data_IF_874346345033
#
_entry.id   IF_874346345033
#
_cell.length_a   1.000
_cell.length_b   1.000
_cell.length_c   1.000
_cell.angle_alpha   90.00
_cell.angle_beta   90.00
_cell.angle_gamma   90.00
#
_symmetry.space_group_name_H-M   'P 1'
#
loop_
_entity.id
_entity.type
_entity.pdbx_description
1 polymer ?
#
# COMPACT_ATOMS: atom_id res chain seq x y z
N UNK A 1 -39.93 -8.44 -22.45
CA UNK A 1 -39.15 -8.14 -22.97
C UNK A 1 -37.63 -9.13 -22.15
N UNK A 2 -37.59 -9.61 -22.71
CA UNK A 2 -36.29 -10.84 -22.24
C UNK A 2 -35.57 -10.79 -23.43
N UNK A 3 -33.86 -10.34 -23.13
CA UNK A 3 -33.09 -10.67 -24.23
C UNK A 3 -31.66 -9.95 -23.92
N UNK A 4 -31.20 -9.70 -22.38
CA UNK A 4 -29.79 -8.97 -22.00
C UNK A 4 -29.25 -10.24 -21.00
N UNK A 5 -29.74 -11.25 -20.74
CA UNK A 5 -29.04 -12.17 -20.24
C UNK A 5 -27.88 -13.21 -20.86
N UNK A 6 -28.19 -13.20 -22.25
CA UNK A 6 -27.88 -14.24 -23.25
C UNK A 6 -25.73 -13.98 -23.29
N UNK A 7 -25.83 -12.67 -23.31
CA UNK A 7 -24.49 -12.43 -23.86
C UNK A 7 -23.25 -11.56 -22.90
N UNK A 8 -24.03 -11.82 -21.18
CA UNK A 8 -22.87 -11.89 -20.61
C UNK A 8 -23.00 -13.25 -19.63
N UNK A 9 -23.62 -13.96 -19.85
CA UNK A 9 -23.75 -15.30 -19.67
C UNK A 9 -22.34 -16.16 -20.28
N UNK A 10 -22.59 -15.89 -21.89
CA UNK A 10 -21.75 -16.51 -22.80
C UNK A 10 -19.88 -15.67 -22.49
N UNK A 11 -20.40 -14.56 -22.03
CA UNK A 11 -19.10 -13.51 -21.48
C UNK A 11 -18.11 -14.48 -20.65
N UNK A 12 -18.98 -14.50 -19.09
CA UNK A 12 -18.73 -15.55 -18.18
C UNK A 12 -17.90 -16.60 -18.03
N UNK A 13 -18.90 -17.71 -19.08
CA UNK A 13 -17.89 -18.87 -19.61
C UNK A 13 -17.14 -18.52 -20.25
N UNK A 14 -16.35 -17.67 -20.82
CA UNK A 14 -15.03 -18.12 -21.80
C UNK A 14 -14.34 -17.79 -21.30
N UNK A 15 -14.68 -16.46 -20.06
CA UNK A 15 -13.72 -16.10 -18.83
C UNK A 15 -13.10 -17.31 -18.07
N UNK A 16 -14.43 -18.19 -17.40
CA UNK A 16 -13.98 -19.01 -16.98
C UNK A 16 -12.86 -20.73 -17.47
N UNK A 17 -13.48 -20.52 -18.98
CA UNK A 17 -12.56 -20.90 -19.91
C UNK A 17 -11.24 -20.87 -19.89
N UNK A 18 -11.29 -20.06 -19.83
CA UNK A 18 -9.65 -18.81 -20.50
C UNK A 18 -9.10 -18.78 -18.83
N UNK A 19 -9.28 -18.77 -17.65
CA UNK A 19 -8.48 -19.37 -16.34
C UNK A 19 -8.54 -20.53 -15.95
N UNK A 20 -9.08 -21.46 -16.37
CA UNK A 20 -9.08 -23.10 -16.86
C UNK A 20 -8.00 -23.19 -17.51
N UNK A 21 -7.64 -23.18 -18.65
CA UNK A 21 -6.38 -23.02 -19.55
C UNK A 21 -5.23 -22.55 -18.61
N UNK A 22 -5.21 -20.88 -18.46
CA UNK A 22 -4.19 -20.65 -17.40
C UNK A 22 -3.38 -21.35 -16.17
N UNK A 23 -4.50 -22.01 -15.52
CA UNK A 23 -4.21 -22.82 -14.40
C UNK A 23 -3.79 -24.13 -15.03
N UNK A 24 -4.40 -24.72 -16.49
CA UNK A 24 -3.60 -26.04 -16.87
C UNK A 24 -2.04 -25.83 -16.93
N UNK A 25 -1.74 -24.27 -18.09
CA UNK A 25 -0.33 -24.01 -18.13
C UNK A 25 0.80 -23.44 -17.07
N UNK A 26 -0.23 -23.32 -15.65
CA UNK A 26 0.89 -23.03 -14.54
C UNK A 26 1.01 -24.70 -14.20
N UNK A 27 -0.17 -25.97 -14.11
CA UNK A 27 0.22 -26.63 -13.85
C UNK A 27 1.37 -27.74 -14.79
N UNK A 28 1.37 -27.29 -15.91
CA UNK A 28 2.35 -27.79 -16.94
C UNK A 28 3.69 -27.42 -16.51
N UNK A 29 3.98 -25.70 -16.36
CA UNK A 29 5.14 -25.17 -16.23
C UNK A 29 5.47 -25.49 -15.30
N UNK A 30 5.00 -25.65 -13.67
CA UNK A 30 5.20 -25.70 -12.66
C UNK A 30 6.55 -27.68 -12.72
N UNK A 31 5.39 -28.68 -13.57
CA UNK A 31 6.30 -30.04 -13.99
C UNK A 31 7.49 -29.98 -14.33
N UNK A 32 8.01 -28.70 -15.66
CA UNK A 32 8.09 -28.86 -16.79
C UNK A 32 9.47 -28.06 -16.92
N UNK A 33 10.21 -26.91 -15.93
CA UNK A 33 11.58 -26.36 -15.74
C UNK A 33 11.40 -25.41 -14.62
N UNK A 34 12.65 -25.01 -14.19
CA UNK A 34 13.26 -23.98 -13.18
C UNK A 34 12.47 -21.87 -13.85
N UNK A 35 11.42 -22.38 -13.85
CA UNK A 35 10.75 -20.90 -14.29
C UNK A 35 11.36 -20.30 -12.91
N UNK A 36 11.90 -19.46 -13.21
CA UNK A 36 12.31 -17.83 -11.87
C UNK A 36 11.10 -17.69 -11.33
N UNK A 37 11.63 -18.01 -9.97
CA UNK A 37 10.31 -17.65 -9.32
C UNK A 37 9.66 -15.85 -9.24
N UNK A 38 9.54 -15.09 -10.29
CA UNK A 38 9.29 -13.75 -10.72
C UNK A 38 7.88 -13.92 -11.52
N UNK A 39 8.36 -15.24 -12.37
CA UNK A 39 7.40 -15.16 -13.83
C UNK A 39 6.25 -16.39 -13.53
N UNK A 40 6.64 -16.81 -12.76
CA UNK A 40 5.49 -17.63 -11.59
C UNK A 40 4.68 -17.21 -10.98
N UNK A 41 5.00 -15.68 -10.46
CA UNK A 41 4.38 -14.87 -9.36
C UNK A 41 3.43 -14.08 -10.00
N UNK A 42 3.98 -13.80 -11.42
CA UNK A 42 3.39 -12.59 -12.54
C UNK A 42 2.11 -13.66 -12.95
N UNK A 43 2.20 -15.04 -13.34
CA UNK A 43 1.08 -15.53 -13.93
C UNK A 43 0.08 -15.64 -12.85
N UNK A 44 0.39 -16.59 -11.51
CA UNK A 44 -0.10 -16.22 -10.59
C UNK A 44 -1.25 -15.16 -9.99
N UNK A 45 -0.47 -14.04 -9.92
CA UNK A 45 -1.25 -12.82 -9.91
C UNK A 45 -2.12 -12.25 -10.46
N UNK A 46 -1.70 -12.55 -11.91
CA UNK A 46 -2.71 -12.45 -13.17
C UNK A 46 -4.63 -13.31 -13.12
N UNK A 47 -3.80 -14.13 -12.57
CA UNK A 47 -5.38 -15.08 -12.37
C UNK A 47 -6.02 -15.08 -11.60
N UNK A 48 -5.53 -14.46 -9.73
CA UNK A 48 -5.95 -14.39 -9.23
C UNK A 48 -6.82 -13.04 -9.48
N UNK A 49 -6.11 -12.00 -9.93
CA UNK A 49 -7.34 -10.70 -9.89
C UNK A 49 -7.92 -10.88 -11.10
N UNK A 50 -7.59 -11.90 -12.14
CA UNK A 50 -9.40 -11.79 -12.64
C UNK A 50 -10.36 -12.68 -12.41
N UNK A 51 -10.09 -13.71 -10.83
CA UNK A 51 -11.28 -14.16 -9.84
C UNK A 51 -11.38 -12.98 -9.19
N UNK A 52 -10.51 -12.07 -8.87
CA UNK A 52 -11.51 -10.52 -7.72
C UNK A 52 -12.26 -9.85 -8.55
N UNK A 53 -11.44 -9.73 -9.71
CA UNK A 53 -13.13 -9.33 -10.79
C UNK A 53 -13.90 -9.76 -10.78
N UNK A 54 -14.10 -11.27 -11.36
CA UNK A 54 -15.25 -11.92 -11.54
C UNK A 54 -16.08 -11.83 -9.89
N UNK A 55 -15.40 -12.16 -8.93
CA UNK A 55 -16.18 -11.92 -7.90
C UNK A 55 -16.47 -10.84 -7.25
N UNK A 56 -16.02 -9.70 -7.85
CA UNK A 56 -16.69 -7.76 -7.84
C UNK A 56 -17.84 -8.11 -7.94
N UNK A 57 -17.84 -8.70 -10.16
CA UNK A 57 -18.98 -8.27 -10.99
C UNK A 57 -20.18 -8.93 -10.32
N UNK A 58 -20.09 -10.71 -9.57
CA UNK A 58 -20.88 -11.08 -8.68
C UNK A 58 -21.52 -10.80 -7.87
N UNK A 59 -20.21 -9.44 -7.03
CA UNK A 59 -21.25 -9.17 -5.83
C UNK A 59 -22.06 -7.79 -6.36
N UNK A 60 -21.76 -6.99 -7.62
CA UNK A 60 -22.20 -5.65 -8.28
C UNK A 60 -21.50 -4.67 -8.13
N UNK A 61 -20.42 -5.19 -8.18
CA UNK A 61 -18.98 -4.15 -7.50
C UNK A 61 -17.90 -4.16 -6.57
N UNK A 62 -17.18 -3.51 -6.53
CA UNK A 62 -16.45 -3.70 -5.09
C UNK A 62 -16.78 -2.40 -4.01
N UNK A 63 -16.95 -2.71 -2.93
CA UNK A 63 -17.71 -2.23 -1.41
C UNK A 63 -16.96 -0.99 -1.72
N UNK A 64 -17.85 -0.20 -1.10
CA UNK A 64 -17.48 1.24 -0.63
C UNK A 64 -17.03 0.88 0.56
N UNK A 65 -16.59 1.95 1.53
CA UNK A 65 -16.72 2.31 2.97
C UNK A 65 -16.22 3.87 3.42
N UNK A 66 -16.88 4.30 4.47
CA UNK A 66 -16.71 5.94 4.57
C UNK A 66 -15.32 5.92 5.51
N UNK A 67 -14.79 7.11 5.95
CA UNK A 67 -13.62 7.49 6.05
C UNK A 67 -14.07 8.76 7.33
N UNK A 68 -13.03 9.04 7.61
CA UNK A 68 -13.00 9.85 8.83
C UNK A 68 -13.54 11.05 8.94
N UNK A 69 -13.06 11.88 7.70
CA UNK A 69 -13.58 13.00 7.56
C UNK A 69 -15.05 13.06 6.86
N UNK A 70 -15.94 11.70 6.60
CA UNK A 70 -17.28 12.17 6.40
C UNK A 70 -17.75 11.68 4.68
N UNK A 71 -16.07 11.44 3.99
CA UNK A 71 -16.21 10.72 2.61
C UNK A 71 -16.84 9.21 2.06
N UNK A 72 -16.25 8.27 1.19
CA UNK A 72 -16.89 7.53 0.67
C UNK A 72 -15.44 6.92 -0.25
N UNK A 73 -14.81 5.70 0.12
CA UNK A 73 -14.18 5.08 -0.85
C UNK A 73 -14.08 3.93 -1.48
N UNK A 74 -13.98 3.29 -2.68
CA UNK A 74 -13.89 2.10 -2.90
C UNK A 74 -12.38 1.58 -2.81
N UNK A 75 -11.85 1.33 -2.12
CA UNK A 75 -10.66 0.86 -2.23
C UNK A 75 -10.00 0.07 -2.78
N UNK A 76 -10.53 -0.30 -3.59
CA UNK A 76 -10.52 -2.17 -5.19
C UNK A 76 -10.48 -1.04 -6.46
N UNK A 77 -11.06 0.10 -6.40
CA UNK A 77 -11.39 0.65 -7.34
C UNK A 77 -11.18 2.27 -6.82
N UNK A 78 -10.58 2.70 -6.74
CA UNK A 78 -10.40 4.09 -6.07
C UNK A 78 -10.51 5.39 -6.89
N UNK A 79 -11.38 6.28 -6.95
CA UNK A 79 -11.47 7.44 -7.23
C UNK A 79 -10.14 8.40 -6.76
N UNK A 80 -9.10 9.11 -7.74
CA UNK A 80 -7.96 9.97 -6.79
C UNK A 80 -8.92 11.10 -6.21
N UNK A 81 -10.07 11.34 -6.58
CA UNK A 81 -10.63 12.98 -5.99
C UNK A 81 -11.00 12.21 -4.66
N UNK A 82 -11.11 11.35 -4.36
CA UNK A 82 -12.02 10.65 -2.71
C UNK A 82 -10.55 10.43 -1.95
N UNK A 83 -9.99 10.61 -2.51
CA UNK A 83 -8.12 10.01 -1.41
C UNK A 83 -8.43 11.56 -0.57
N UNK A 84 -7.73 11.64 0.88
CA UNK A 84 -7.87 12.64 1.47
C UNK A 84 -6.37 12.37 2.65
N UNK A 85 -5.87 13.56 2.99
CA UNK A 85 -4.66 13.64 3.44
C UNK A 85 -4.80 13.54 5.03
N UNK A 86 -5.97 14.27 5.20
CA UNK A 86 -6.71 13.83 6.84
C UNK A 86 -6.91 12.53 7.09
N UNK A 87 -8.10 11.90 6.00
CA UNK A 87 -8.23 10.22 6.00
C UNK A 87 -7.27 9.52 6.55
N UNK A 88 -6.28 9.56 5.40
CA UNK A 88 -4.41 8.86 5.39
C UNK A 88 -3.83 8.97 6.54
N UNK A 89 -3.80 10.28 7.12
CA UNK A 89 -2.92 10.70 7.99
C UNK A 89 -3.40 9.79 9.71
N UNK A 90 -5.41 9.86 9.77
CA UNK A 90 -5.72 9.21 11.00
C UNK A 90 -6.25 8.14 10.60
N UNK A 91 -5.83 7.40 9.40
CA UNK A 91 -5.84 5.67 9.35
C UNK A 91 -4.49 5.16 10.41
N UNK A 92 -3.40 6.11 9.33
CA UNK A 92 -2.16 5.37 9.42
C UNK A 92 -1.63 5.81 10.89
N UNK A 93 -1.94 6.49 11.42
CA UNK A 93 -1.55 6.87 12.84
C UNK A 93 -2.24 5.60 14.02
N UNK A 94 -3.46 5.43 13.62
CA UNK A 94 -3.77 4.27 14.48
C UNK A 94 -3.71 2.65 13.71
N UNK A 95 -2.88 2.33 12.88
CA UNK A 95 -2.41 1.60 11.98
C UNK A 95 -1.33 0.93 13.20
N UNK A 96 -0.93 -0.42 14.20
CA UNK A 96 -0.13 -0.47 14.74
C UNK A 96 1.36 -1.52 13.42
N UNK A 97 2.53 -0.92 13.74
CA UNK A 97 3.28 -1.79 12.76
C UNK A 97 3.51 -2.74 13.73
N UNK A 98 4.09 -4.08 12.66
CA UNK A 98 4.73 -5.42 13.21
C UNK A 98 3.13 -6.42 13.71
N UNK A 99 2.14 -6.17 13.21
CA UNK A 99 0.80 -6.87 13.83
C UNK A 99 0.38 -6.83 15.35
N UNK A 100 1.14 -5.41 15.18
CA UNK A 100 1.00 -5.21 17.18
C UNK A 100 2.06 -6.19 18.26
N UNK A 101 3.01 -6.87 17.47
CA UNK A 101 4.28 -7.65 18.13
C UNK A 101 5.17 -6.82 19.12
N UNK A 102 4.97 -5.34 18.83
CA UNK A 102 5.75 -4.23 19.29
C UNK A 102 6.01 -4.64 20.61
N UNK A 103 7.31 -4.22 21.46
CA UNK A 103 7.29 -4.03 22.95
C UNK A 103 6.00 -2.30 23.16
N UNK A 104 6.30 -1.15 22.57
CA UNK A 104 5.05 -0.22 22.46
C UNK A 104 4.79 0.09 21.27
N UNK A 105 3.67 0.66 20.89
CA UNK A 105 2.77 1.09 19.80
C UNK A 105 3.88 1.98 18.89
N UNK A 106 3.96 1.30 18.11
CA UNK A 106 4.44 1.76 16.52
C UNK A 106 3.60 1.99 15.32
N UNK A 107 3.18 3.34 15.29
CA UNK A 107 1.87 3.36 14.06
C UNK A 107 2.88 3.63 13.14
N UNK A 108 2.35 3.41 11.41
CA UNK A 108 2.26 3.40 10.65
C UNK A 108 2.95 4.81 9.86
N UNK A 109 1.90 5.54 10.55
CA UNK A 109 2.16 7.23 10.21
C UNK A 109 3.78 7.76 10.79
N UNK A 110 3.77 6.84 12.24
CA UNK A 110 5.49 7.23 12.20
C UNK A 110 6.71 6.72 11.65
N UNK A 111 6.27 5.45 11.14
CA UNK A 111 7.26 5.29 10.14
C UNK A 111 7.25 6.05 8.56
N UNK A 112 5.98 6.19 7.95
CA UNK A 112 6.32 6.92 6.92
C UNK A 112 6.98 8.57 7.16
N UNK A 113 6.50 9.01 8.30
CA UNK A 113 7.15 10.25 8.74
C UNK A 113 8.77 10.29 8.69
N UNK A 114 9.15 9.05 9.08
CA UNK A 114 10.72 8.82 9.55
C UNK A 114 10.94 8.68 7.96
N UNK A 115 10.61 7.65 6.93
CA UNK A 115 10.85 7.29 5.89
C UNK A 115 11.50 8.60 5.10
N UNK A 116 9.92 9.49 5.20
CA UNK A 116 10.11 11.09 4.22
C UNK A 116 11.43 11.88 4.63
N UNK A 117 11.90 11.33 6.05
CA UNK A 117 12.69 12.07 6.87
C UNK A 117 14.30 11.69 6.17
N UNK A 118 14.30 10.46 6.10
CA UNK A 118 15.11 9.70 5.41
C UNK A 118 15.75 9.33 3.83
N UNK A 119 14.69 9.82 3.58
CA UNK A 119 15.03 9.92 1.73
C UNK A 119 15.20 11.41 1.50
N UNK A 120 14.74 12.61 2.64
CA UNK A 120 15.34 13.50 2.80
C UNK A 120 16.62 13.85 2.60
N UNK A 121 16.90 13.12 3.79
CA UNK A 121 18.71 13.05 4.48
C UNK A 121 19.56 12.60 3.29
N UNK A 122 18.97 11.52 2.41
CA UNK A 122 20.04 10.90 1.20
C UNK A 122 19.88 11.70 -0.11
N UNK A 123 19.26 12.81 -0.08
CA UNK A 123 19.36 13.75 -1.31
C UNK A 123 18.25 13.48 -1.91
N UNK A 124 16.97 12.51 -1.55
CA UNK A 124 15.99 12.62 -2.64
C UNK A 124 15.62 13.60 -3.39
N UNK A 125 15.22 13.31 -4.35
CA UNK A 125 14.02 14.83 -5.07
C UNK A 125 12.71 15.05 -3.92
N UNK A 126 12.10 16.37 -4.65
CA UNK A 126 11.03 16.78 -3.49
C UNK A 126 10.13 15.55 -4.19
N UNK A 127 9.82 15.05 -4.91
CA UNK A 127 9.09 14.26 -5.45
C UNK A 127 8.88 12.43 -4.65
N UNK A 128 10.16 11.85 -4.70
CA UNK A 128 10.77 10.92 -3.55
C UNK A 128 10.55 11.14 -2.45
N UNK A 129 10.80 12.64 -1.74
CA UNK A 129 10.38 13.19 -0.18
C UNK A 129 8.73 12.88 0.02
N UNK A 130 8.16 13.22 -0.87
CA UNK A 130 6.66 13.26 -0.97
C UNK A 130 5.85 11.87 -0.80
N UNK A 131 6.98 10.79 -1.69
CA UNK A 131 6.49 9.52 -1.87
C UNK A 131 6.54 8.82 -0.80
N UNK A 132 8.32 9.39 0.02
CA UNK A 132 8.64 8.51 1.34
C UNK A 132 7.32 9.01 2.41
N UNK A 133 6.71 10.51 2.21
CA UNK A 133 5.59 9.81 3.01
C UNK A 133 4.07 9.15 2.91
N UNK A 134 3.51 9.25 1.32
CA UNK A 134 2.64 8.83 1.30
C UNK A 134 2.71 7.02 0.76
N UNK A 135 3.93 6.06 0.72
CA UNK A 135 4.12 5.09 0.01
C UNK A 135 3.42 3.94 0.79
N UNK A 136 2.97 4.07 1.85
CA UNK A 136 2.35 3.16 2.78
C UNK A 136 0.88 3.79 2.80
N UNK A 137 0.38 5.03 2.12
CA UNK A 137 -1.13 5.44 2.29
C UNK A 137 -2.11 4.29 1.52
N UNK A 138 -1.50 3.90 1.06
CA UNK A 138 -2.55 2.20 0.74
C UNK A 138 -3.05 1.50 1.78
N UNK A 139 -2.06 1.39 2.74
CA UNK A 139 -2.39 0.92 4.24
C UNK A 139 -3.54 1.27 4.88
N UNK A 140 -3.81 2.59 4.85
CA UNK A 140 -5.26 3.27 5.47
C UNK A 140 -6.73 2.59 4.81
N UNK A 141 -6.30 1.89 4.35
CA UNK A 141 -7.94 1.54 3.04
C UNK A 141 -7.56 -0.02 3.29
N UNK A 142 -6.42 -0.37 3.19
CA UNK A 142 -6.29 -1.86 3.07
C UNK A 142 -5.69 -2.86 4.26
N UNK A 143 -5.07 -1.76 5.42
CA UNK A 143 -4.79 -2.54 6.94
C UNK A 143 -2.97 -2.77 6.42
N UNK A 144 -2.13 -2.48 7.30
CA UNK A 144 -0.81 -3.35 7.77
C UNK A 144 -0.84 -4.33 7.44
N UNK A 145 -0.23 -5.48 6.63
CA UNK A 145 0.21 -6.73 6.62
C UNK A 145 1.57 -7.04 6.30
N UNK A 146 1.98 -7.95 7.67
CA UNK A 146 3.91 -8.05 7.97
C UNK A 146 4.22 -8.28 6.36
N UNK A 147 5.31 -8.01 6.04
CA UNK A 147 6.30 -8.49 4.84
C UNK A 147 6.31 -10.18 4.70
N UNK A 148 6.70 -10.17 5.57
CA UNK A 148 6.43 -12.06 5.24
C UNK A 148 5.16 -12.99 4.85
N UNK A 149 4.20 -12.35 5.69
CA UNK A 149 2.71 -12.69 5.00
C UNK A 149 2.44 -12.62 3.87
N UNK A 150 2.58 -11.09 3.43
CA UNK A 150 2.35 -10.30 2.35
C UNK A 150 2.69 -10.95 1.03
N UNK A 151 3.78 -11.44 1.17
CA UNK A 151 4.70 -12.24 0.35
C UNK A 151 3.47 -13.44 -0.47
N UNK A 152 2.66 -13.94 0.63
CA UNK A 152 1.62 -15.24 0.38
C UNK A 152 0.18 -14.57 -0.32
N UNK A 153 0.30 -13.08 -0.23
CA UNK A 153 -0.90 -13.00 -0.74
C UNK A 153 -0.96 -11.91 -2.03
N UNK A 154 -1.29 -12.29 -3.50
CA UNK A 154 -0.58 -12.18 -4.62
C UNK A 154 -2.25 -10.78 -4.67
N UNK A 155 -3.58 -10.78 -4.39
CA UNK A 155 -4.17 -10.43 -4.41
C UNK A 155 -4.23 -9.38 -3.90
N UNK A 156 -4.01 -9.24 -2.59
CA UNK A 156 -3.50 -8.02 -1.63
C UNK A 156 -2.20 -7.04 -2.32
N UNK A 157 -1.29 -7.85 -2.79
CA UNK A 157 -0.09 -6.62 -3.02
C UNK A 157 -0.81 -6.52 -4.51
N UNK A 158 -1.23 -7.00 -5.37
CA UNK A 158 -1.77 -6.53 -6.45
C UNK A 158 -2.84 -5.55 -6.45
N UNK A 159 -3.86 -5.02 -5.41
CA UNK A 159 -4.55 -4.31 -4.93
C UNK A 159 -4.00 -2.81 -4.37
N UNK A 160 -2.55 -3.49 -3.52
CA UNK A 160 -1.87 -2.46 -3.09
C UNK A 160 -0.96 -1.02 -4.56
N UNK A 161 -0.85 -2.14 -5.65
CA UNK A 161 0.14 -1.80 -6.38
C UNK A 161 -0.60 -0.82 -7.19
N UNK A 162 -2.08 -1.38 -7.54
CA UNK A 162 -3.35 -0.56 -8.28
C UNK A 162 -3.81 0.52 -7.35
N UNK A 163 -3.65 0.44 -5.82
CA UNK A 163 -4.29 1.97 -5.04
C UNK A 163 -3.04 2.34 -5.04
N UNK A 164 -1.97 2.31 -5.21
CA UNK A 164 -0.59 2.79 -5.22
C UNK A 164 -0.52 4.04 -5.70
N UNK A 165 -0.81 3.30 -7.59
CA UNK A 165 -0.88 4.84 -8.70
C UNK A 165 -1.96 5.42 -8.00
N UNK A 166 -3.02 5.27 -7.94
CA UNK A 166 -4.08 6.06 -7.57
C UNK A 166 -3.75 7.28 -6.51
N UNK A 167 -2.89 6.75 -5.50
CA UNK A 167 -2.57 7.41 -4.48
C UNK A 167 -1.86 8.72 -5.16
N UNK A 168 -0.66 8.14 -6.26
CA UNK A 168 0.14 9.19 -7.08
C UNK A 168 -0.02 9.91 -7.83
N UNK A 169 -1.47 9.51 -8.70
CA UNK A 169 -2.31 10.27 -9.17
C UNK A 169 -2.70 11.72 -8.66
N UNK A 170 -3.65 10.92 -7.38
CA UNK A 170 -4.36 12.05 -6.60
C UNK A 170 -3.46 13.57 -6.24
N UNK A 171 -1.97 12.95 -5.28
CA UNK A 171 -1.17 13.84 -4.95
C UNK A 171 0.06 14.66 -6.06
N UNK A 172 -0.15 13.93 -7.24
CA UNK A 172 0.62 14.60 -8.45
C UNK A 172 2.16 14.50 -7.89
N UNK A 173 2.34 13.05 -8.04
CA UNK A 173 4.01 12.78 -7.70
C UNK A 173 4.28 11.78 -8.96
N UNK A 174 5.51 12.21 -9.68
CA UNK A 174 6.03 12.05 -10.58
C UNK A 174 7.29 11.55 -9.78
N UNK A 175 7.87 10.37 -9.84
CA UNK A 175 8.98 9.49 -9.35
C UNK A 175 10.10 9.19 -10.80
N UNK A 176 11.11 9.56 -11.23
CA UNK A 176 11.67 8.45 -11.66
C UNK A 176 12.23 7.36 -10.73
N UNK A 177 12.95 5.94 -11.54
CA UNK A 177 12.92 4.85 -11.53
C UNK A 177 14.61 5.08 -9.91
N UNK A 178 15.19 6.23 -10.14
CA UNK A 178 15.88 6.39 -9.53
C UNK A 178 15.56 7.13 -7.91
N UNK A 179 14.14 7.69 -7.87
CA UNK A 179 13.97 8.29 -6.94
C UNK A 179 12.89 6.57 -6.32
N UNK A 180 11.73 6.06 -6.71
CA UNK A 180 11.76 4.97 -6.70
C UNK A 180 12.65 4.02 -5.86
N UNK A 181 13.81 3.65 -6.20
CA UNK A 181 15.26 2.90 -5.86
C UNK A 181 15.39 3.32 -4.43
N UNK A 182 15.32 5.12 -4.47
CA UNK A 182 16.14 5.45 -3.21
C UNK A 182 15.37 5.83 -1.88
N UNK A 183 13.68 5.23 -2.30
CA UNK A 183 12.62 5.51 -1.24
C UNK A 183 12.57 3.77 -0.50
N UNK A 184 12.60 2.82 -1.20
CA UNK A 184 12.58 1.37 -1.42
C UNK A 184 13.77 1.26 -0.44
N UNK A 185 14.90 2.10 -0.50
CA UNK A 185 15.80 1.23 -0.01
C UNK A 185 16.26 2.29 1.19
N UNK A 186 15.18 3.77 1.78
CA UNK A 186 14.73 3.83 2.63
C UNK A 186 13.69 3.21 3.76
N UNK A 187 12.81 3.04 3.17
CA UNK A 187 11.83 2.15 3.54
C UNK A 187 12.42 1.23 4.35
N UNK A 188 12.84 0.64 3.67
CA UNK A 188 14.18 -1.30 3.59
C UNK A 188 14.78 -0.88 4.79
N UNK A 189 15.57 0.15 5.08
CA UNK A 189 16.21 0.59 6.16
C UNK A 189 15.75 1.44 7.31
N UNK A 190 15.05 1.75 7.71
CA UNK A 190 14.51 2.17 8.64
C UNK A 190 13.27 0.93 9.12
N UNK A 191 12.85 0.37 8.14
CA UNK A 191 11.68 -0.80 8.49
C UNK A 191 12.71 -1.81 9.56
N UNK A 192 13.97 -1.77 9.18
CA UNK A 192 14.96 -2.58 9.66
C UNK A 192 15.58 -2.51 10.99
N UNK A 193 16.07 -0.72 11.24
CA UNK A 193 15.91 -0.41 12.51
C UNK A 193 15.11 -0.84 13.35
N UNK A 194 13.71 -0.48 12.68
CA UNK A 194 12.29 -0.36 13.83
C UNK A 194 12.11 -1.65 14.19
N UNK A 195 12.41 -2.98 13.70
CA UNK A 195 12.46 -4.20 13.67
C UNK A 195 13.30 -4.08 15.03
N UNK A 196 14.69 -3.90 15.13
CA UNK A 196 15.70 -3.99 16.07
C UNK A 196 15.21 -3.14 16.95
N UNK A 197 14.67 -2.41 17.00
CA UNK A 197 14.61 -1.44 18.48
C UNK A 197 13.27 -1.92 19.12
N UNK A 198 11.85 -1.96 18.10
CA UNK A 198 10.61 -2.88 18.75
C UNK A 198 10.43 -3.72 19.18
N UNK A 199 10.94 -4.75 18.29
CA UNK A 199 10.74 -6.20 18.41
C UNK A 199 11.63 -7.14 19.84
N UNK A 200 10.90 -7.64 20.66
CA UNK A 200 11.92 -7.85 21.76
C UNK A 200 12.76 -8.80 21.43
N UNK A 201 13.17 -9.85 19.96
CA UNK A 201 14.04 -10.64 19.61
C UNK A 201 15.20 -9.74 18.71
N UNK A 202 16.46 -9.51 19.21
CA UNK A 202 17.23 -8.17 19.16
C UNK A 202 18.23 -9.45 18.25
N UNK A 203 17.70 -10.03 17.32
CA UNK A 203 18.24 -10.63 15.99
C UNK A 203 18.66 -9.81 14.95
N UNK A 204 17.57 -8.26 14.64
CA UNK A 204 17.38 -8.04 13.38
C UNK A 204 18.89 -6.67 13.58
N UNK A 205 18.88 -6.93 12.33
CA UNK A 205 20.58 -5.74 11.89
C UNK A 205 20.19 -4.24 11.89
N UNK A 206 20.82 -3.50 12.50
CA UNK A 206 20.68 -2.77 12.34
C UNK A 206 21.71 -1.60 11.21
N UNK A 207 20.98 -1.07 10.39
CA UNK A 207 21.60 -0.24 9.91
C UNK A 207 21.92 0.63 9.88
N UNK A 208 23.00 1.59 9.38
CA UNK A 208 23.04 3.13 9.59
C UNK A 208 22.06 3.76 8.55
N UNK A 209 21.24 4.67 9.69
CA UNK A 209 20.30 5.83 8.99
C UNK A 209 21.02 7.16 8.83
N UNK A 210 21.06 7.71 7.65
CA UNK A 210 21.26 9.23 7.68
C UNK A 210 20.78 10.66 8.74
N UNK A 211 19.32 10.13 9.20
CA UNK A 211 18.50 10.50 9.87
C UNK A 211 18.40 9.98 11.00
N UNK A 212 18.48 11.03 11.95
CA UNK A 212 18.16 10.44 13.31
C UNK A 212 16.36 10.11 13.52
N UNK A 213 16.04 9.19 13.80
CA UNK A 213 14.03 8.96 13.67
C UNK A 213 13.88 10.36 15.03
N UNK A 214 12.95 11.13 14.37
CA UNK A 214 12.06 12.01 14.63
C UNK A 214 11.91 11.75 16.14
N UNK A 215 12.38 12.12 17.57
CA UNK A 215 12.06 11.46 18.74
C UNK A 215 10.68 11.79 18.99
N UNK A 216 9.83 10.86 18.70
CA UNK A 216 8.24 10.83 18.73
C UNK A 216 7.95 10.89 20.28
N UNK A 217 8.29 12.33 20.80
CA UNK A 217 7.84 11.82 22.58
C UNK A 217 6.55 11.09 22.75
N UNK A 218 6.45 10.20 24.06
CA UNK A 218 5.37 9.46 24.17
C UNK A 218 4.40 10.55 24.41
N UNK A 219 3.24 10.69 23.91
CA UNK A 219 1.92 11.35 24.03
C UNK A 219 1.72 12.39 22.65
N UNK A 220 2.75 12.55 21.97
CA UNK A 220 2.68 13.27 20.09
C UNK A 220 1.66 12.51 19.22
N UNK A 221 0.53 13.75 18.95
CA UNK A 221 -0.33 13.39 18.11
C UNK A 221 0.67 13.17 16.50
N UNK A 222 0.89 11.65 16.72
CA UNK A 222 1.24 11.23 14.95
C UNK A 222 0.87 11.46 14.07
N UNK A 223 -0.86 12.08 14.19
CA UNK A 223 -1.52 12.49 13.00
C UNK A 223 -1.45 13.62 12.44
N UNK A 224 -1.11 14.54 13.80
CA UNK A 224 -0.41 15.96 13.44
C UNK A 224 0.83 16.09 13.14
N UNK A 225 1.59 14.95 12.97
CA UNK A 225 3.05 15.06 12.90
C UNK A 225 2.93 14.82 11.23
N UNK A 226 2.17 13.79 11.04
CA UNK A 226 2.39 13.24 9.50
C UNK A 226 1.22 14.73 8.85
N UNK A 227 0.52 15.12 9.13
CA UNK A 227 -0.20 16.19 8.51
C UNK A 227 1.20 17.53 8.50
N UNK A 228 1.76 17.59 9.42
CA UNK A 228 2.95 18.67 9.37
C UNK A 228 3.82 18.97 8.62
N UNK A 229 4.33 17.79 8.30
CA UNK A 229 5.29 16.87 7.43
C UNK A 229 4.66 17.16 6.03
N UNK A 230 3.74 16.90 5.98
CA UNK A 230 2.96 16.84 4.50
C UNK A 230 2.81 18.06 4.10
N UNK A 231 2.33 19.21 5.10
CA UNK A 231 2.58 20.46 4.50
C UNK A 231 3.69 21.15 4.39
N UNK A 232 4.77 21.05 4.58
CA UNK A 232 5.74 21.14 4.90
C UNK A 232 6.80 20.92 3.57
N UNK A 233 6.26 19.76 2.86
CA UNK A 233 6.68 18.88 1.51
C UNK A 233 5.42 19.84 0.56
N UNK A 234 4.38 20.69 0.99
CA UNK A 234 3.55 21.24 0.25
C UNK A 234 2.67 20.89 -0.47
N UNK A 235 1.99 19.91 0.07
CA UNK A 235 0.84 19.24 -0.01
C UNK A 235 -0.44 20.61 0.34
N UNK A 236 -1.31 19.93 -0.66
CA UNK A 236 -2.73 20.93 -0.52
C UNK A 236 -3.34 20.05 1.03
N UNK A 237 -3.52 20.58 2.45
CA UNK A 237 -3.84 20.21 2.74
C UNK A 237 -5.31 21.02 3.15
N UNK A 238 -6.54 20.27 3.01
CA UNK A 238 -7.74 20.90 3.24
C UNK A 238 -7.95 21.27 4.70
N UNK A 239 -8.06 22.54 4.81
CA UNK A 239 -8.30 23.20 6.58
C UNK A 239 -9.63 23.22 6.81
N UNK A 240 -9.96 22.10 7.46
CA UNK A 240 -11.04 21.19 8.05
C UNK A 240 -11.66 22.47 8.56
N UNK A 241 -12.64 22.91 8.45
CA UNK A 241 -13.27 23.84 8.98
C UNK A 241 -13.70 23.96 10.19
N UNK A 242 -13.65 25.10 11.27
CA UNK A 242 -13.69 24.63 12.49
C UNK A 242 -15.57 25.44 12.68
N UNK A 243 -16.37 24.35 12.99
CA UNK A 243 -17.34 24.77 13.85
C UNK A 243 -17.65 23.42 14.54
#
# INVERSE_FOLDING_TARGET
>A
MNGLGGDENGSLERRLEQLEDELATLRRTQRTSHEGGSALRTRVEAVVGELQALLAEANGGHGTIDTRTGGRITPLEADPDALSLDDIAHALSHLTRFAGQGTEFYSVARHSVHVSHEVEARGGSRDAIRWGLLHDATEAYLADVPAPVKRSLPGYTRAEANLAEVVREAFEIDLSSADERLVDAADSAVGRDELARYLPNGDHERPTLECEPPVLERGEDVAALFVQRARALGFAVHSSRTE
#
